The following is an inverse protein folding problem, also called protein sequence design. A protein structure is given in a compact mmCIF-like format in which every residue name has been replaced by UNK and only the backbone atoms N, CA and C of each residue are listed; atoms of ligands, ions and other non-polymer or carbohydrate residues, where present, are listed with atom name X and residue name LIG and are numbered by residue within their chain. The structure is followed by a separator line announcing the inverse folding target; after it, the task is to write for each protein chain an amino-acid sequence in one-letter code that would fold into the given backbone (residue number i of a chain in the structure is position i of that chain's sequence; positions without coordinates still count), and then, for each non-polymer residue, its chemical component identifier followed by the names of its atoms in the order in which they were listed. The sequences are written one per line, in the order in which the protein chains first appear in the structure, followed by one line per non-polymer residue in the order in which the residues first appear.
data_IF_579520990667
#
_entry.id   IF_579520990667
#
_cell.length_a   1.000
_cell.length_b   1.000
_cell.length_c   1.000
_cell.angle_alpha   90.00
_cell.angle_beta   90.00
_cell.angle_gamma   90.00
#
_symmetry.space_group_name_H-M   'P 1'
#
loop_
_entity.id
_entity.type
_entity.pdbx_description
1 polymer ?
#
# COMPACT_ATOMS: atom_id res chain seq x y z
N UNK A 1 -5.17 -39.07 -14.19
CA UNK A 1 -5.19 -37.51 -14.52
C UNK A 1 -5.47 -37.11 -13.12
N UNK A 2 -4.26 -36.85 -11.55
CA UNK A 2 -4.69 -36.72 -10.46
C UNK A 2 -4.60 -34.91 -10.94
N UNK A 3 -5.30 -34.13 -10.08
CA UNK A 3 -4.77 -32.52 -10.17
C UNK A 3 -3.43 -32.34 -9.47
N UNK A 4 -2.53 -31.76 -10.18
CA UNK A 4 -1.57 -30.70 -9.89
C UNK A 4 -1.65 -30.03 -8.49
N UNK A 5 -1.52 -30.24 -7.30
CA UNK A 5 -1.99 -29.55 -6.15
C UNK A 5 -0.39 -28.32 -6.42
N UNK A 6 -1.41 -27.78 -6.65
CA UNK A 6 -0.19 -25.89 -6.51
C UNK A 6 -0.24 -26.02 -4.72
N UNK A 7 0.62 -26.33 -4.25
CA UNK A 7 1.44 -25.43 -3.03
C UNK A 7 0.39 -24.66 -2.04
N UNK A 8 0.21 -24.40 -1.56
CA UNK A 8 -0.52 -23.64 -0.27
C UNK A 8 0.26 -22.16 -0.71
N UNK A 9 1.97 -21.92 -0.64
CA UNK A 9 2.28 -21.03 -1.26
C UNK A 9 2.22 -20.02 -2.19
N UNK A 10 1.66 -21.04 -3.51
CA UNK A 10 1.77 -20.39 -4.89
C UNK A 10 0.73 -19.78 -5.22
N UNK A 11 -0.43 -20.22 -4.20
CA UNK A 11 -2.11 -19.58 -4.72
C UNK A 11 -1.66 -17.84 -3.33
N UNK A 12 -1.03 -17.90 -2.79
CA UNK A 12 -0.74 -16.77 -1.58
C UNK A 12 -0.05 -16.12 -1.99
N UNK A 13 1.21 -16.04 -2.47
CA UNK A 13 2.08 -15.42 -3.48
C UNK A 13 1.44 -15.11 -4.90
N UNK A 14 0.15 -15.82 -5.46
CA UNK A 14 0.00 -15.18 -6.61
C UNK A 14 -1.48 -13.66 -6.02
N UNK A 15 -1.71 -14.01 -4.96
CA UNK A 15 -3.01 -13.19 -4.28
C UNK A 15 -2.15 -11.77 -3.90
N UNK A 16 -0.82 -12.07 -2.98
CA UNK A 16 0.13 -10.83 -2.97
C UNK A 16 0.58 -10.61 -4.01
N UNK A 17 0.66 -10.98 -5.18
CA UNK A 17 1.31 -10.26 -6.67
C UNK A 17 -0.25 -9.05 -7.03
N UNK A 18 -1.30 -9.78 -7.17
CA UNK A 18 -2.37 -9.24 -7.48
C UNK A 18 -2.87 -8.19 -7.15
N UNK A 19 -2.96 -8.13 -5.25
CA UNK A 19 -3.18 -6.76 -4.62
C UNK A 19 -1.83 -5.82 -4.28
N UNK A 20 -0.98 -6.26 -4.77
CA UNK A 20 0.79 -5.05 -5.18
C UNK A 20 0.36 -4.51 -6.50
N UNK A 21 -0.42 -5.21 -7.41
CA UNK A 21 -0.21 -4.26 -8.89
C UNK A 21 -1.69 -3.12 -8.40
N UNK A 22 -3.00 -3.74 -7.48
CA UNK A 22 -4.20 -3.24 -7.34
C UNK A 22 -3.63 -1.83 -6.45
N UNK A 23 -2.72 -1.92 -5.68
CA UNK A 23 -2.61 -0.99 -4.48
C UNK A 23 -1.01 0.15 -5.54
N UNK A 24 -1.05 -0.45 -6.47
CA UNK A 24 -0.02 0.61 -7.24
C UNK A 24 -0.89 1.11 -8.50
N UNK A 25 -2.02 0.40 -8.61
CA UNK A 25 -2.83 0.85 -9.80
C UNK A 25 -3.80 2.30 -8.98
N UNK A 26 -4.11 1.85 -7.95
CA UNK A 26 -4.52 3.28 -6.79
C UNK A 26 -3.35 4.52 -6.43
N UNK A 27 -2.56 4.34 -6.68
CA UNK A 27 -1.21 5.05 -6.63
C UNK A 27 -1.29 5.97 -7.66
N UNK A 28 -0.92 5.28 -8.82
CA UNK A 28 -1.29 6.02 -10.25
C UNK A 28 -2.16 6.71 -10.35
N UNK A 29 -3.64 6.40 -10.27
CA UNK A 29 -4.94 7.44 -10.20
C UNK A 29 -4.78 8.46 -8.91
N UNK A 30 -4.52 8.35 -8.02
CA UNK A 30 -3.91 9.60 -6.94
C UNK A 30 -2.57 10.66 -7.87
N UNK A 31 -1.62 9.93 -8.24
CA UNK A 31 -0.58 10.74 -8.89
C UNK A 31 -1.31 11.33 -10.00
N UNK A 32 -2.40 10.76 -10.77
CA UNK A 32 -2.74 11.46 -12.21
C UNK A 32 -3.86 12.46 -11.60
N UNK A 33 -4.93 12.30 -10.54
CA UNK A 33 -5.28 13.64 -10.38
C UNK A 33 -4.97 14.93 -9.54
N UNK A 34 -3.66 14.33 -8.71
CA UNK A 34 -3.06 15.61 -7.94
C UNK A 34 -2.56 16.53 -8.90
N UNK A 35 -2.09 15.72 -10.09
CA UNK A 35 -0.86 16.64 -11.38
C UNK A 35 -2.04 16.95 -12.25
N UNK A 36 -3.41 16.99 -12.37
CA UNK A 36 -4.78 17.57 -12.87
C UNK A 36 -4.71 19.16 -13.15
N UNK A 37 -4.97 20.16 -14.22
CA UNK A 37 -4.96 21.44 -13.03
C UNK A 37 -6.13 21.81 -12.45
N UNK A 38 -5.86 22.29 -11.69
CA UNK A 38 -6.74 22.94 -10.74
C UNK A 38 -7.48 24.36 -10.82
N UNK A 39 -6.55 24.90 -11.29
CA UNK A 39 -6.99 26.63 -12.25
C UNK A 39 -8.35 25.89 -12.91
N UNK A 40 -9.51 26.64 -12.82
CA UNK A 40 -10.59 26.49 -13.45
C UNK A 40 -12.23 26.10 -12.96
N UNK A 41 -11.37 24.89 -12.16
CA UNK A 41 -12.61 24.36 -11.70
C UNK A 41 -11.73 23.58 -10.37
N UNK A 42 -12.10 24.03 -8.97
CA UNK A 42 -11.64 23.62 -8.28
C UNK A 42 -12.15 22.47 -7.24
N UNK A 43 -13.74 22.89 -7.33
CA UNK A 43 -14.33 21.76 -6.94
C UNK A 43 -14.14 20.22 -7.65
N UNK A 44 -14.03 20.27 -8.50
CA UNK A 44 -13.59 19.38 -9.59
C UNK A 44 -12.84 18.37 -9.15
N UNK A 45 -11.69 19.41 -9.24
CA UNK A 45 -10.41 18.64 -8.88
C UNK A 45 -10.43 18.20 -7.47
N UNK A 46 -10.65 18.65 -6.42
CA UNK A 46 -10.88 18.32 -5.13
C UNK A 46 -11.53 16.97 -5.23
N UNK A 47 -12.55 17.03 -5.87
CA UNK A 47 -13.69 15.49 -6.10
C UNK A 47 -12.94 14.70 -6.90
N UNK A 48 -12.14 14.58 -8.00
CA UNK A 48 -11.08 13.79 -8.38
C UNK A 48 -10.24 13.26 -7.25
N UNK A 49 -9.47 14.31 -6.21
CA UNK A 49 -8.43 13.99 -5.74
C UNK A 49 -9.17 12.91 -4.50
N UNK A 50 -10.37 13.22 -3.85
CA UNK A 50 -11.16 12.68 -3.61
C UNK A 50 -10.81 11.13 -3.63
N UNK A 51 -12.19 10.99 -4.51
CA UNK A 51 -11.90 10.02 -5.04
C UNK A 51 -11.03 8.78 -5.06
N UNK A 52 -10.05 9.46 -5.40
CA UNK A 52 -9.10 8.74 -5.80
C UNK A 52 -8.29 8.31 -4.79
N UNK A 53 -8.36 9.16 -3.66
CA UNK A 53 -8.20 8.69 -2.29
C UNK A 53 -8.57 7.78 -1.54
N UNK A 54 -9.68 7.74 -1.93
CA UNK A 54 -11.05 6.89 -1.42
C UNK A 54 -10.96 5.37 -1.76
N UNK A 55 -10.61 5.01 -2.76
CA UNK A 55 -9.86 4.14 -3.79
C UNK A 55 -8.48 3.69 -3.31
N UNK A 56 -7.45 4.09 -3.21
CA UNK A 56 -6.44 4.12 -2.37
C UNK A 56 -6.89 3.63 -0.90
N UNK A 57 -7.56 4.13 0.02
CA UNK A 57 -7.44 3.82 1.05
C UNK A 57 -8.46 3.01 1.15
N UNK A 58 -9.08 2.16 -0.14
CA UNK A 58 -9.64 0.76 -0.12
C UNK A 58 -8.70 -0.16 -0.38
N UNK A 59 -7.78 -0.43 -0.91
CA UNK A 59 -6.67 -0.96 -1.56
C UNK A 59 -5.60 -1.21 -0.50
N UNK A 60 -5.22 -0.02 0.10
CA UNK A 60 -4.59 0.11 1.54
C UNK A 60 -4.86 -1.28 2.72
N UNK A 61 -6.10 -0.63 2.76
CA UNK A 61 -6.81 -1.37 3.49
C UNK A 61 -6.71 -3.06 3.60
N UNK A 62 -7.20 -3.44 2.43
CA UNK A 62 -7.00 -4.68 1.63
C UNK A 62 -5.55 -5.47 1.98
N UNK A 63 -4.64 -4.63 1.25
CA UNK A 63 -3.49 -4.61 1.77
C UNK A 63 -2.88 -5.15 2.68
N UNK A 64 -3.31 -4.02 3.75
CA UNK A 64 -3.13 -4.53 5.64
C UNK A 64 -3.93 -5.77 5.65
N UNK A 65 -4.70 -6.15 5.46
CA UNK A 65 -5.48 -7.48 6.27
C UNK A 65 -5.00 -8.67 5.06
N UNK A 66 -4.62 -8.42 4.14
CA UNK A 66 -3.16 -9.84 3.21
C UNK A 66 -2.35 -9.82 4.39
N UNK A 67 -1.52 -9.00 4.77
CA UNK A 67 -0.29 -8.89 5.13
C UNK A 67 -0.24 -9.13 6.78
N UNK A 68 -1.14 -8.67 7.66
CA UNK A 68 -1.38 -8.20 8.89
C UNK A 68 -2.56 -9.57 9.33
N UNK A 69 -3.72 -9.98 8.67
CA UNK A 69 -4.81 -10.58 8.93
C UNK A 69 -4.00 -11.83 9.88
N UNK A 70 -5.22 -12.67 10.25
CA UNK A 70 -5.13 -13.43 10.68
C UNK A 70 -4.15 -14.74 10.61
N UNK A 71 -4.33 -14.52 9.15
CA UNK A 71 -3.88 -15.34 7.75
C UNK A 71 -2.92 -14.90 7.18
N UNK A 72 -2.46 -13.51 7.63
CA UNK A 72 -1.76 -12.50 7.10
C UNK A 72 -0.01 -13.24 6.69
N UNK A 73 0.07 -12.61 5.71
CA UNK A 73 1.76 -12.60 5.17
C UNK A 73 2.28 -12.83 6.66
N UNK A 74 2.57 -11.56 7.19
CA UNK A 74 3.75 -11.31 8.68
C UNK A 74 3.59 -12.49 9.75
N UNK A 75 2.02 -13.31 9.77
CA UNK A 75 2.19 -14.50 11.02
C UNK A 75 3.22 -15.72 10.43
N UNK A 76 3.00 -15.93 8.61
CA UNK A 76 4.05 -16.59 8.35
C UNK A 76 5.26 -16.87 7.94
N UNK A 77 5.76 -15.75 8.19
CA UNK A 77 6.90 -14.91 7.87
C UNK A 77 7.63 -14.93 9.32
N UNK A 78 6.65 -14.72 10.74
CA UNK A 78 7.34 -14.96 11.50
C UNK A 78 7.52 -16.04 12.63
N UNK A 79 6.72 -16.83 11.60
CA UNK A 79 6.52 -18.87 12.02
C UNK A 79 7.96 -19.36 11.65
N UNK A 80 8.29 -19.36 10.09
CA UNK A 80 9.30 -19.52 9.26
C UNK A 80 10.56 -18.88 9.02
N UNK A 81 10.68 -17.41 9.63
CA UNK A 81 11.76 -16.65 9.42
C UNK A 81 11.34 -15.47 10.69
N UNK A 82 12.06 -16.19 11.91
CA UNK A 82 11.78 -15.07 13.18
C UNK A 82 12.89 -14.38 13.25
N UNK A 83 14.01 -14.06 12.20
CA UNK A 83 14.99 -13.68 12.21
C UNK A 83 14.68 -12.45 11.59
N UNK A 84 13.49 -12.04 11.24
CA UNK A 84 12.22 -10.82 10.58
C UNK A 84 11.72 -10.28 10.97
N UNK A 85 11.43 -11.03 12.30
CA UNK A 85 10.59 -10.10 13.55
C UNK A 85 10.40 -8.66 13.24
N UNK A 86 11.92 -7.89 13.43
CA UNK A 86 12.44 -6.61 13.16
C UNK A 86 11.72 -5.68 11.64
N UNK A 87 11.58 -6.50 10.67
CA UNK A 87 11.69 -6.09 9.47
C UNK A 87 10.23 -5.63 9.80
N UNK A 88 9.29 -6.83 9.86
CA UNK A 88 7.94 -7.04 10.22
C UNK A 88 7.57 -6.27 11.06
N UNK A 89 8.15 -5.94 12.08
CA UNK A 89 7.54 -4.47 12.88
C UNK A 89 7.79 -3.50 12.47
N UNK A 90 8.62 -2.69 11.68
CA UNK A 90 8.36 -1.94 10.98
C UNK A 90 7.88 -1.60 10.21
N UNK A 91 7.67 -2.43 9.18
CA UNK A 91 6.21 -2.25 8.24
C UNK A 91 5.18 -2.18 8.96
N UNK A 92 4.52 -2.84 9.74
CA UNK A 92 3.36 -2.89 10.59
C UNK A 92 3.57 -1.48 10.99
N UNK A 93 4.35 -0.73 11.77
CA UNK A 93 4.62 0.66 12.44
C UNK A 93 3.78 1.43 10.84
N UNK A 94 5.14 1.64 9.63
CA UNK A 94 4.70 1.53 8.53
C UNK A 94 3.24 2.05 8.20
N UNK A 95 2.59 0.97 8.25
CA UNK A 95 1.09 0.53 8.00
C UNK A 95 0.52 1.43 8.63
N UNK A 96 0.79 2.05 9.74
CA UNK A 96 -0.53 2.95 10.63
C UNK A 96 0.05 4.27 10.38
N UNK A 97 1.44 4.24 10.10
CA UNK A 97 1.66 5.70 9.64
C UNK A 97 1.05 6.48 8.10
N UNK A 98 0.90 5.50 7.22
CA UNK A 98 0.51 5.50 5.82
C UNK A 98 -1.18 5.91 6.31
N UNK A 99 -1.80 4.88 6.78
CA UNK A 99 -2.96 5.12 7.28
C UNK A 99 -3.93 6.55 7.80
N UNK A 100 -2.69 6.76 8.96
CA UNK A 100 -3.05 8.52 9.39
C UNK A 100 -2.65 9.44 8.24
N UNK A 101 -2.25 9.08 7.40
CA UNK A 101 -1.68 10.23 5.85
C UNK A 101 -2.87 10.22 5.00
N UNK A 102 -3.48 9.08 4.70
CA UNK A 102 -4.47 8.80 3.68
C UNK A 102 -5.40 9.39 4.51
N UNK A 103 -5.69 9.24 6.12
CA UNK A 103 -6.82 10.11 6.47
C UNK A 103 -6.92 11.74 6.81
N UNK A 104 -5.63 12.25 6.67
CA UNK A 104 -5.36 13.40 6.47
C UNK A 104 -5.37 14.08 5.42
N UNK A 105 -4.98 13.42 4.19
CA UNK A 105 -5.72 14.00 2.90
C UNK A 105 -7.23 13.85 2.99
N UNK A 106 -7.21 13.17 2.65
CA UNK A 106 -9.39 12.71 2.75
C UNK A 106 -9.77 13.79 3.74
N UNK A 107 -9.55 14.11 5.14
CA UNK A 107 -9.74 15.09 5.87
C UNK A 107 -9.62 16.44 5.18
N UNK A 108 -8.11 16.59 4.59
CA UNK A 108 -8.13 17.86 3.50
C UNK A 108 -8.78 18.17 2.46
N UNK A 109 -9.04 17.19 1.67
CA UNK A 109 -9.78 17.44 0.49
C UNK A 109 -11.31 17.54 0.93
N UNK A 110 -11.85 16.74 1.34
CA UNK A 110 -13.59 17.41 2.12
C UNK A 110 -13.76 18.40 2.84
N UNK A 111 -13.13 19.26 3.61
CA UNK A 111 -13.06 20.50 4.19
C UNK A 111 -13.22 21.50 2.57
N UNK A 112 -14.28 21.78 3.34
CA UNK A 112 -15.15 22.59 2.26
C UNK A 112 -15.20 23.68 2.50
N UNK A 113 -13.70 24.66 2.67
CA UNK A 113 -13.25 26.15 2.53
C UNK A 113 -13.31 26.33 0.89
N UNK A 114 -13.75 27.39 0.40
CA UNK A 114 -13.82 27.58 -0.78
C UNK A 114 -12.51 27.71 -1.62
N UNK A 115 -11.23 27.87 -0.75
CA UNK A 115 -9.97 27.77 -1.24
C UNK A 115 -9.36 26.58 -0.44
N UNK A 116 -9.96 25.56 -1.05
CA UNK A 116 -8.81 23.96 -0.90
C UNK A 116 -7.07 24.76 -1.42
N UNK A 117 -6.35 24.58 -0.42
CA UNK A 117 -4.99 24.96 -1.04
C UNK A 117 -4.52 23.89 -1.44
N UNK A 118 -4.81 23.84 -2.76
CA UNK A 118 -4.10 22.90 -3.68
C UNK A 118 -2.86 22.32 -3.62
N UNK A 119 -1.59 23.82 -3.14
CA UNK A 119 -0.77 23.04 -3.03
C UNK A 119 -0.42 22.03 -1.48
N UNK A 120 -1.40 23.05 -0.83
CA UNK A 120 -0.99 21.72 0.54
C UNK A 120 -1.81 20.56 0.43
N UNK A 121 -2.76 19.85 -0.19
CA UNK A 121 -3.23 18.71 -0.74
C UNK A 121 -2.51 18.08 -2.12
N UNK A 122 -1.61 18.62 -2.84
CA UNK A 122 -0.46 17.74 -3.31
C UNK A 122 0.78 17.89 -2.53
N UNK A 123 1.50 18.88 -1.19
CA UNK A 123 2.10 17.77 -0.46
C UNK A 123 1.86 16.91 0.34
N UNK A 124 0.77 17.22 1.29
CA UNK A 124 0.35 15.36 1.40
C UNK A 124 0.00 14.56 0.44
N UNK A 125 -0.59 14.84 -0.86
CA UNK A 125 -0.59 13.42 -1.56
C UNK A 125 0.55 12.93 -1.97
N UNK A 126 1.93 13.89 -2.49
CA UNK A 126 2.69 13.46 -3.23
C UNK A 126 3.80 12.89 -1.61
N UNK A 127 3.59 13.32 -0.76
CA UNK A 127 4.41 13.11 0.61
C UNK A 127 3.96 11.56 0.64
N UNK A 128 2.59 11.29 0.88
CA UNK A 128 1.86 10.01 1.06
C UNK A 128 2.14 8.68 -0.27
N UNK A 129 2.29 8.99 -1.32
CA UNK A 129 3.11 8.27 -2.50
C UNK A 129 4.56 8.04 -2.37
N UNK A 130 4.81 9.44 -2.09
CA UNK A 130 6.84 8.84 -1.62
C UNK A 130 6.75 8.04 -0.51
N UNK A 131 5.71 7.68 0.47
CA UNK A 131 6.28 6.98 1.91
C UNK A 131 5.57 5.82 0.90
N UNK A 132 4.32 5.09 0.39
CA UNK A 132 4.12 3.82 -0.14
C UNK A 132 4.71 3.25 -1.11
N UNK A 133 5.69 4.10 -1.84
CA UNK A 133 7.09 3.52 -2.73
C UNK A 133 7.99 3.03 -2.20
N UNK A 134 8.76 4.15 -0.64
CA UNK A 134 9.40 3.05 -0.13
C UNK A 134 8.68 1.99 0.59
N UNK A 135 7.44 1.70 1.47
CA UNK A 135 6.92 1.11 2.16
C UNK A 135 7.11 -0.17 0.89
N UNK A 136 6.31 -0.24 -0.17
CA UNK A 136 6.37 -1.61 -1.05
C UNK A 136 7.90 -2.02 -1.38
N UNK A 137 8.99 -1.02 -1.99
CA UNK A 137 10.68 -1.65 -1.50
C UNK A 137 10.42 -2.40 -0.03
N UNK A 138 10.41 -1.96 0.88
CA UNK A 138 10.59 -2.66 1.80
C UNK A 138 10.11 -4.31 2.14
N UNK A 139 8.71 -3.97 1.73
CA UNK A 139 7.81 -5.31 1.41
C UNK A 139 8.36 -6.02 0.60
N UNK A 140 8.63 -5.65 -0.56
CA UNK A 140 9.68 -6.73 -1.43
C UNK A 140 10.64 -7.34 -0.89
N UNK A 141 11.78 -6.67 -0.81
CA UNK A 141 12.88 -7.07 0.21
C UNK A 141 12.44 -8.07 1.53
N UNK A 142 11.38 -7.81 2.23
CA UNK A 142 11.00 -8.63 3.17
C UNK A 142 10.30 -10.15 2.61
N UNK A 143 10.17 -10.24 1.42
CA UNK A 143 9.46 -11.22 0.96
C UNK A 143 10.69 -11.97 0.23
N UNK A 144 11.54 -11.43 -0.58
CA UNK A 144 12.63 -12.39 -1.11
C UNK A 144 13.82 -12.44 0.14
N UNK A 145 13.82 -12.27 1.43
CA UNK A 145 14.39 -12.62 2.53
C UNK A 145 14.07 -13.44 2.91
N UNK A 146 12.52 -13.83 3.06
CA UNK A 146 11.77 -14.78 3.41
C UNK A 146 12.03 -15.80 2.53
N UNK A 147 11.41 -16.08 1.34
CA UNK A 147 11.21 -17.16 0.21
C UNK A 147 12.11 -17.68 -0.55
N UNK A 148 13.24 -16.50 -0.77
CA UNK A 148 14.32 -16.76 -1.67
C UNK A 148 15.72 -17.40 -1.07
N UNK A 149 15.84 -16.06 -0.38
CA UNK A 149 17.35 -16.59 0.40
C UNK A 149 17.11 -18.12 1.56
N UNK A 150 15.96 -18.61 1.97
CA UNK A 150 16.09 -20.00 2.47
C UNK A 150 16.33 -21.09 1.82
N UNK A 151 16.28 -21.13 0.41
CA UNK A 151 16.84 -22.09 -0.12
C UNK A 151 18.39 -21.53 -0.49
N UNK A 152 19.08 -20.69 0.14
CA UNK A 152 21.03 -21.02 -0.31
C UNK A 152 21.78 -21.30 0.89
N UNK A 153 21.05 -21.36 1.79
CA UNK A 153 21.76 -22.24 3.17
C UNK A 153 22.12 -23.61 3.83
N UNK A 154 22.53 -24.23 2.78
CA UNK A 154 22.99 -25.36 2.54
C UNK A 154 24.60 -25.57 1.95
N UNK A 155 25.05 -25.05 2.52
CA UNK A 155 26.68 -25.28 2.54
C UNK A 155 27.58 -25.94 3.85
#
# INVERSE_FOLDING_TARGET
MEPISMTPDADLLEGLRRHRAELRESMGALEAALAAPAAGDRARWAQRVHVAAVELAGDFREHVDITEGPDGLYREVLTTSPRLSGAVSILTHEHALIRGQVDSLLTRVAASDVSTDADKVRDLGTALLGRLVRHRQRGADLVFEAYEFDIGGET
#
